data_IF_081093529600
#
_entry.id   IF_081093529600
#
_cell.length_a   1.000
_cell.length_b   1.000
_cell.length_c   1.000
_cell.angle_alpha   90.00
_cell.angle_beta   90.00
_cell.angle_gamma   90.00
#
_symmetry.space_group_name_H-M   'P 1'
#
loop_
_entity.id
_entity.type
_entity.pdbx_description
1 polymer ?
#
# COMPACT_ATOMS: atom_id res chain seq x y z
N UNK A 1 -5.29 -5.77 20.15
CA UNK A 1 -4.64 -5.99 19.21
C UNK A 1 -4.72 -5.01 18.35
N UNK A 2 -3.33 -4.45 17.76
CA UNK A 2 -3.45 -3.59 16.67
C UNK A 2 -3.42 -4.12 15.64
N UNK A 3 -4.78 -3.95 14.51
CA UNK A 3 -4.56 -4.34 13.32
C UNK A 3 -4.33 -3.27 11.78
N UNK A 4 -4.01 -3.64 10.89
CA UNK A 4 -3.13 -2.88 9.93
C UNK A 4 -3.84 -3.29 8.61
N UNK A 5 -4.54 -2.20 7.97
CA UNK A 5 -5.33 -2.48 6.58
C UNK A 5 -4.08 -2.12 5.57
N UNK A 6 -4.02 -2.50 4.58
CA UNK A 6 -3.73 -1.96 3.25
C UNK A 6 -3.96 -1.44 2.60
N UNK A 7 -4.12 -0.41 1.21
CA UNK A 7 -4.86 -0.07 0.49
C UNK A 7 -3.93 0.30 -0.67
N UNK A 8 -4.31 0.06 -1.92
CA UNK A 8 -4.36 0.36 -2.76
C UNK A 8 -4.46 1.58 -3.91
N UNK A 9 -3.92 2.39 -4.04
CA UNK A 9 -4.45 3.60 -4.39
C UNK A 9 -4.35 3.69 -6.13
N UNK A 10 -4.95 4.36 -7.02
CA UNK A 10 -4.86 4.48 -8.19
C UNK A 10 -4.52 6.15 -8.71
N UNK A 11 -2.75 6.23 -8.78
CA UNK A 11 -1.98 7.16 -8.44
C UNK A 11 -2.16 7.93 -9.85
N UNK A 12 -3.05 7.80 -11.12
CA UNK A 12 -3.20 7.99 -12.30
C UNK A 12 -5.02 8.71 -12.02
N UNK A 13 -5.71 8.74 -10.54
CA UNK A 13 -6.40 9.21 -10.67
C UNK A 13 -6.71 10.77 -9.82
N UNK A 14 -7.23 11.52 -10.26
CA UNK A 14 -7.10 12.72 -9.77
C UNK A 14 -7.59 12.96 -8.31
N UNK A 15 -8.17 11.77 -8.00
CA UNK A 15 -9.16 11.84 -6.41
C UNK A 15 -8.26 10.87 -5.55
N UNK A 16 -7.35 10.01 -6.18
CA UNK A 16 -6.62 8.73 -5.53
C UNK A 16 -7.75 7.79 -4.89
N UNK A 17 -8.56 7.24 -5.80
CA UNK A 17 -9.55 6.34 -5.47
C UNK A 17 -9.11 5.25 -4.72
N UNK A 18 -9.49 4.34 -4.04
CA UNK A 18 -8.77 3.27 -3.39
C UNK A 18 -9.56 2.55 -4.67
N UNK A 19 -8.36 1.24 -5.03
CA UNK A 19 -8.72 0.30 -6.29
C UNK A 19 -8.79 -0.98 -5.11
N UNK A 20 -8.73 -1.43 -4.02
CA UNK A 20 -8.51 -2.55 -3.21
C UNK A 20 -7.79 -1.97 -1.89
N UNK A 21 -8.29 -2.89 -1.20
CA UNK A 21 -8.21 -2.66 0.12
C UNK A 21 -7.90 -4.70 1.12
N UNK A 22 -6.91 -4.40 1.58
CA UNK A 22 -6.45 -5.80 2.21
C UNK A 22 -5.86 -5.74 3.40
N UNK A 23 -5.47 -6.77 4.15
CA UNK A 23 -5.18 -7.32 5.83
C UNK A 23 -4.18 -7.52 5.63
N UNK A 24 -2.93 -7.84 4.61
CA UNK A 24 -1.93 -8.48 4.90
C UNK A 24 -0.92 -7.98 3.21
N UNK A 25 -0.13 -7.82 3.94
CA UNK A 25 1.10 -7.64 2.56
C UNK A 25 1.16 -8.37 1.46
N UNK A 26 1.36 -9.47 1.75
CA UNK A 26 0.92 -10.80 0.82
C UNK A 26 0.02 -10.13 0.40
N UNK A 27 -1.56 -10.43 0.49
CA UNK A 27 -2.20 -10.09 -0.29
C UNK A 27 -2.38 -9.21 -1.30
N UNK A 28 -1.88 -7.93 -0.94
CA UNK A 28 -1.75 -7.02 -1.50
C UNK A 28 -1.18 -6.94 -2.83
N UNK A 29 0.15 -7.87 -2.39
CA UNK A 29 1.07 -7.99 -3.57
C UNK A 29 0.39 -8.97 -4.69
N UNK A 30 -0.52 -10.06 -4.34
CA UNK A 30 -1.23 -10.62 -5.27
C UNK A 30 -2.52 -9.92 -5.58
N UNK A 31 -2.85 -8.95 -5.24
CA UNK A 31 -3.81 -8.01 -5.87
C UNK A 31 -3.25 -6.62 -7.31
N UNK A 32 -2.24 -6.32 -6.45
CA UNK A 32 -0.98 -5.72 -7.33
C UNK A 32 -0.35 -6.26 -8.40
N UNK A 33 -0.32 -7.48 -8.47
CA UNK A 33 0.25 -8.47 -9.74
C UNK A 33 1.70 -7.88 -9.41
N UNK A 34 2.49 -7.86 -8.08
CA UNK A 34 3.68 -7.61 -7.58
C UNK A 34 4.52 -8.55 -6.39
N UNK A 35 5.63 -8.50 -5.78
CA UNK A 35 5.91 -9.50 -4.54
C UNK A 35 5.53 -8.34 -3.09
N UNK A 36 5.36 -9.44 -2.23
CA UNK A 36 5.67 -9.24 -0.94
C UNK A 36 6.80 -8.06 -0.68
N UNK A 37 8.06 -8.46 -1.29
CA UNK A 37 8.98 -7.47 -0.81
C UNK A 37 8.95 -6.01 -1.26
N UNK A 38 8.42 -5.81 -2.90
CA UNK A 38 8.33 -4.88 -3.31
C UNK A 38 7.28 -3.80 -2.31
N UNK A 39 5.97 -4.58 -1.80
CA UNK A 39 5.40 -3.77 -1.06
C UNK A 39 5.86 -3.17 -0.20
N UNK A 40 6.94 -4.27 1.14
CA UNK A 40 7.34 -3.71 1.56
C UNK A 40 8.24 -2.78 1.95
N UNK A 41 9.05 -2.89 0.21
CA UNK A 41 9.68 -1.48 0.13
C UNK A 41 8.99 -0.49 -0.14
N UNK A 42 8.38 -0.40 -1.08
CA UNK A 42 7.40 1.23 -1.37
C UNK A 42 7.12 1.59 0.21
N UNK A 43 6.49 0.66 0.78
CA UNK A 43 5.80 0.83 2.18
C UNK A 43 7.21 1.71 3.64
N UNK A 44 7.97 1.00 2.78
CA UNK A 44 9.30 1.64 3.97
C UNK A 44 9.89 2.99 3.53
N UNK A 45 9.97 2.97 2.22
CA UNK A 45 10.19 4.15 1.72
C UNK A 45 9.46 5.55 2.22
N UNK A 46 7.72 5.07 2.02
CA UNK A 46 7.21 6.12 2.45
C UNK A 46 7.23 6.41 3.86
N UNK A 47 7.68 5.66 5.12
CA UNK A 47 7.98 5.74 6.51
C UNK A 47 9.06 6.81 6.58
N UNK A 48 9.75 6.40 5.52
CA UNK A 48 11.27 7.34 6.13
C UNK A 48 11.21 8.69 5.14
N UNK A 49 9.98 8.95 4.59
CA UNK A 49 10.12 10.23 3.50
C UNK A 49 10.49 10.51 2.48
N UNK A 50 11.07 9.38 1.93
CA UNK A 50 12.07 9.37 0.57
C UNK A 50 11.01 9.17 -0.72
N UNK A 51 9.64 8.84 -0.42
CA UNK A 51 8.85 9.34 -1.20
C UNK A 51 7.34 9.67 -0.76
N UNK A 52 6.90 10.57 -1.14
CA UNK A 52 5.66 11.68 -1.01
C UNK A 52 4.59 11.07 -1.57
N UNK A 53 4.71 10.02 -2.61
CA UNK A 53 3.50 9.41 -3.24
C UNK A 53 3.60 8.12 -3.22
N UNK A 54 2.80 7.23 -3.00
CA UNK A 54 2.91 5.56 -2.92
C UNK A 54 1.59 5.10 -3.31
N UNK A 55 1.86 4.33 -4.42
CA UNK A 55 0.46 3.71 -4.61
C UNK A 55 -0.24 2.78 -3.41
N UNK A 56 0.73 2.57 -2.17
CA UNK A 56 0.44 1.59 -1.82
C UNK A 56 0.03 2.97 0.45
N UNK A 57 -0.85 2.42 0.94
CA UNK A 57 -1.08 2.91 1.85
C UNK A 57 -1.33 2.00 3.10
N UNK A 58 -0.93 2.28 4.07
CA UNK A 58 -0.65 1.39 4.87
C UNK A 58 -1.41 2.02 6.64
N UNK A 59 -2.78 1.37 6.68
CA UNK A 59 -3.43 1.93 8.13
C UNK A 59 -3.74 1.11 9.24
N UNK A 60 -3.23 1.93 10.38
CA UNK A 60 -3.76 1.30 11.63
C UNK A 60 -4.68 1.71 12.40
N UNK A 61 -5.86 0.44 12.42
CA UNK A 61 -6.84 0.25 13.09
C UNK A 61 -6.94 0.37 14.66
#
# INVERSE_FOLDING_TARGET
MKERLYILIDLDDEYELPLAVCDTQREMAVVAGTTKDNVASCLSKVRRGENKRSRFVEVEV
#
